data_IF_402668769236
#
_entry.id   IF_402668769236
#
_cell.length_a   1.000
_cell.length_b   1.000
_cell.length_c   1.000
_cell.angle_alpha   90.00
_cell.angle_beta   90.00
_cell.angle_gamma   90.00
#
_symmetry.space_group_name_H-M   'P 1'
#
loop_
_entity.id
_entity.type
_entity.pdbx_description
1 polymer ?
#
# COMPACT_ATOMS: atom_id res chain seq x y z
N UNK A 1 33.93 10.42 -13.41
CA UNK A 1 34.05 9.72 -11.85
C UNK A 1 32.94 10.22 -11.06
N UNK A 2 32.14 9.45 -11.03
CA UNK A 2 30.48 10.03 -9.83
C UNK A 2 31.47 10.47 -8.77
N UNK A 3 30.54 11.95 -8.76
CA UNK A 3 30.49 12.81 -7.26
C UNK A 3 29.04 12.44 -6.73
N UNK A 4 29.10 11.25 -5.75
CA UNK A 4 27.65 11.58 -5.33
C UNK A 4 27.39 12.22 -4.30
N UNK A 5 26.81 12.85 -3.77
CA UNK A 5 27.12 14.04 -2.90
C UNK A 5 27.06 13.62 -1.46
N UNK A 6 28.18 13.89 -0.98
CA UNK A 6 28.87 13.36 0.81
C UNK A 6 27.55 13.98 1.76
N UNK A 7 26.26 15.08 1.06
CA UNK A 7 25.74 15.66 2.27
C UNK A 7 24.94 14.31 3.24
N UNK A 8 24.28 13.56 2.48
CA UNK A 8 23.37 12.25 2.92
C UNK A 8 24.16 11.65 4.05
N UNK A 9 25.08 11.40 4.18
CA UNK A 9 26.47 10.99 5.20
C UNK A 9 26.37 11.92 6.66
N UNK A 10 26.49 12.83 6.11
CA UNK A 10 26.88 14.12 7.05
C UNK A 10 25.64 14.17 7.90
N UNK A 11 24.07 14.12 7.49
CA UNK A 11 22.80 14.32 8.14
C UNK A 11 23.11 13.00 9.16
N UNK A 12 23.15 12.01 8.70
CA UNK A 12 23.33 10.39 9.33
C UNK A 12 24.35 10.72 10.59
N UNK A 13 25.43 11.01 10.43
CA UNK A 13 26.34 11.21 11.53
C UNK A 13 25.93 11.69 12.54
N UNK A 14 25.13 13.10 12.17
CA UNK A 14 25.12 14.13 13.41
C UNK A 14 23.61 13.03 14.51
N UNK A 15 22.84 12.13 13.90
CA UNK A 15 21.55 11.65 14.20
C UNK A 15 22.52 10.62 15.27
N UNK A 16 23.71 10.27 15.63
CA UNK A 16 24.63 8.90 16.00
C UNK A 16 24.61 9.70 17.68
N UNK A 17 24.55 10.82 18.09
CA UNK A 17 23.85 11.02 19.35
C UNK A 17 23.02 10.91 20.15
N UNK A 18 21.61 10.46 19.76
CA UNK A 18 20.53 10.00 19.80
C UNK A 18 20.45 8.72 19.41
N UNK A 19 20.18 8.08 20.35
CA UNK A 19 19.65 6.58 20.23
C UNK A 19 18.27 6.04 19.23
N UNK A 20 18.66 7.19 18.21
CA UNK A 20 17.62 6.86 17.26
C UNK A 20 17.99 5.64 16.06
N UNK A 21 17.41 4.74 16.23
CA UNK A 21 17.33 3.49 15.20
C UNK A 21 17.12 3.85 13.40
N UNK A 22 17.58 4.10 12.20
CA UNK A 22 17.72 4.57 10.86
C UNK A 22 16.60 3.33 10.31
N UNK A 23 16.49 2.28 10.95
CA UNK A 23 15.55 1.06 10.36
C UNK A 23 14.01 1.48 11.04
N UNK A 24 13.05 1.59 10.11
CA UNK A 24 11.97 1.98 10.55
C UNK A 24 11.15 0.88 11.05
N UNK A 25 11.39 -0.42 10.87
CA UNK A 25 10.63 -1.25 11.03
C UNK A 25 11.05 -1.23 12.54
N UNK A 26 12.71 -1.49 13.20
CA UNK A 26 12.96 -1.83 14.25
C UNK A 26 12.33 -0.85 14.92
N UNK A 27 12.34 0.90 14.92
CA UNK A 27 11.84 1.96 15.33
C UNK A 27 10.09 1.22 15.74
N UNK A 28 9.38 0.32 14.86
CA UNK A 28 8.06 0.28 14.79
C UNK A 28 7.59 -1.06 15.59
N UNK A 29 8.85 -1.94 15.73
CA UNK A 29 8.41 -2.99 16.42
C UNK A 29 8.67 -2.45 18.36
N UNK A 30 9.30 -1.09 18.27
CA UNK A 30 10.03 -0.74 20.00
C UNK A 30 8.76 -0.03 20.25
N UNK A 31 7.81 0.25 19.32
CA UNK A 31 7.20 1.28 19.74
C UNK A 31 7.39 2.52 19.53
N UNK A 32 8.67 2.86 18.88
CA UNK A 32 8.54 4.40 18.58
C UNK A 32 8.04 4.70 17.24
N UNK A 33 6.69 5.11 16.89
CA UNK A 33 6.07 5.42 16.18
C UNK A 33 6.06 6.66 15.82
N UNK A 34 6.62 7.48 16.46
CA UNK A 34 7.18 9.16 16.17
C UNK A 34 8.39 8.37 15.02
N UNK A 35 9.56 8.18 15.80
CA UNK A 35 10.39 7.67 14.75
C UNK A 35 10.33 6.90 13.57
N UNK A 36 9.58 5.73 13.34
CA UNK A 36 9.41 5.18 12.17
C UNK A 36 8.56 5.88 11.08
N UNK A 37 7.52 7.10 11.81
CA UNK A 37 6.67 8.02 10.94
C UNK A 37 7.76 9.08 10.53
N UNK A 38 8.58 9.47 10.61
CA UNK A 38 9.60 10.19 10.59
C UNK A 38 10.20 10.03 9.45
N UNK A 39 10.86 8.03 9.41
CA UNK A 39 11.56 7.89 8.26
C UNK A 39 10.65 7.10 7.35
N UNK A 40 9.90 6.63 7.51
CA UNK A 40 9.19 6.33 6.54
C UNK A 40 8.65 7.36 5.71
N UNK A 41 8.54 9.00 6.19
CA UNK A 41 7.90 9.83 5.39
C UNK A 41 9.09 10.76 4.61
N UNK A 42 10.14 10.15 4.83
CA UNK A 42 11.35 10.43 4.05
C UNK A 42 11.30 9.65 2.49
N UNK A 43 11.78 8.03 3.48
CA UNK A 43 11.37 7.41 1.55
C UNK A 43 10.25 7.24 1.11
N UNK A 44 9.13 7.72 1.35
CA UNK A 44 7.85 7.47 0.67
C UNK A 44 8.39 9.12 -0.22
N UNK A 45 8.75 10.41 -0.07
CA UNK A 45 9.41 10.80 -1.07
C UNK A 45 10.31 10.51 -1.98
N UNK A 46 10.95 9.22 -1.84
CA UNK A 46 11.51 9.11 -2.80
C UNK A 46 11.31 7.66 -3.71
N UNK A 47 9.72 7.69 -3.92
CA UNK A 47 8.63 6.88 -4.62
C UNK A 47 8.83 5.41 -4.13
N UNK A 48 9.37 5.09 -3.20
CA UNK A 48 9.26 3.83 -2.35
C UNK A 48 7.97 3.52 -1.72
N UNK A 49 7.17 2.31 -2.20
CA UNK A 49 5.85 1.82 -2.38
C UNK A 49 5.50 0.98 -0.88
N UNK A 50 6.68 0.31 -0.63
CA UNK A 50 6.85 -0.04 0.97
C UNK A 50 6.20 1.09 1.88
N UNK A 51 7.09 2.24 2.03
CA UNK A 51 6.71 3.54 2.56
C UNK A 51 6.13 4.07 2.42
N UNK A 52 4.89 4.15 1.52
CA UNK A 52 3.81 4.88 0.97
C UNK A 52 2.51 3.91 1.50
N UNK A 53 2.65 2.55 1.36
CA UNK A 53 1.93 1.75 2.73
C UNK A 53 2.15 1.73 3.98
N UNK A 54 3.44 2.05 4.34
CA UNK A 54 3.47 2.24 5.76
C UNK A 54 2.85 3.33 6.32
N UNK A 55 3.18 4.09 5.50
CA UNK A 55 2.56 5.52 5.92
C UNK A 55 1.02 5.95 5.79
N UNK A 56 0.96 4.98 4.83
CA UNK A 56 -1.23 4.73 5.03
C UNK A 56 -1.39 3.76 6.41
N UNK A 57 -0.80 3.06 6.52
CA UNK A 57 -0.97 2.34 8.43
C UNK A 57 -1.14 3.44 9.43
N UNK A 58 0.45 4.26 9.38
CA UNK A 58 0.40 5.03 10.39
C UNK A 58 -0.89 6.23 10.49
N UNK A 59 -1.13 6.86 9.48
CA UNK A 59 -2.67 7.80 9.27
C UNK A 59 -3.97 6.86 9.80
N UNK A 60 -4.10 5.69 9.42
CA UNK A 60 -5.00 4.45 9.24
C UNK A 60 -5.25 4.72 10.89
N UNK A 61 -4.13 4.23 11.35
CA UNK A 61 -4.19 3.84 13.54
C UNK A 61 -3.84 4.58 14.07
N UNK A 62 -3.10 6.14 13.48
CA UNK A 62 -2.47 7.42 14.77
C UNK A 62 -1.46 6.81 15.23
N UNK A 63 -0.50 5.97 14.48
CA UNK A 63 0.90 5.67 14.67
C UNK A 63 2.06 6.79 14.58
N UNK A 64 2.53 7.28 15.77
CA UNK A 64 3.49 8.56 15.54
C UNK A 64 2.75 9.99 14.89
N UNK A 65 1.48 9.61 14.34
CA UNK A 65 0.70 10.96 14.11
C UNK A 65 -0.48 11.09 14.11
N UNK A 66 -1.21 12.02 14.41
CA UNK A 66 -2.72 12.12 14.28
C UNK A 66 -3.40 11.17 13.24
N UNK A 67 -4.31 10.67 13.57
CA UNK A 67 -5.22 9.92 12.72
C UNK A 67 -6.01 10.53 11.84
N UNK A 68 -5.77 10.45 10.50
CA UNK A 68 -6.36 10.35 9.41
C UNK A 68 -6.99 9.28 8.16
N UNK A 69 -8.07 9.33 8.15
CA UNK A 69 -8.55 8.33 6.95
C UNK A 69 -8.22 9.21 5.64
N UNK A 70 -8.22 10.08 5.37
CA UNK A 70 -8.42 10.45 4.12
C UNK A 70 -6.81 10.17 3.45
N UNK A 71 -5.33 10.77 4.75
CA UNK A 71 -4.64 10.75 4.27
C UNK A 71 -3.88 9.27 3.98
N UNK A 72 -4.39 8.60 4.88
CA UNK A 72 -4.47 6.90 4.64
C UNK A 72 -4.87 6.49 3.28
N UNK A 73 -5.96 6.98 2.96
CA UNK A 73 -6.56 6.42 1.69
C UNK A 73 -5.46 6.50 0.43
N UNK A 74 -4.77 8.13 0.43
CA UNK A 74 -4.11 8.80 -0.28
C UNK A 74 -2.97 8.04 -0.63
N UNK A 75 -2.64 7.54 0.52
CA UNK A 75 -0.95 7.11 0.33
C UNK A 75 -1.15 5.84 0.21
N UNK A 76 -2.36 4.62 0.53
CA UNK A 76 -2.04 3.51 0.03
C UNK A 76 -2.77 3.56 -1.30
N UNK A 77 -3.43 4.77 -2.09
CA UNK A 77 -3.88 4.75 -3.29
C UNK A 77 -2.66 5.11 -4.42
N UNK A 78 -1.81 5.78 -3.47
CA UNK A 78 -0.68 6.22 -4.49
C UNK A 78 -0.13 4.60 -4.89
N UNK A 79 0.46 3.60 -3.44
CA UNK A 79 1.32 2.97 -3.95
C UNK A 79 0.59 1.38 -4.55
N UNK A 80 -0.86 1.71 -4.57
CA UNK A 80 -1.46 0.40 -5.04
C UNK A 80 -1.76 0.96 -6.42
N UNK A 81 -1.78 2.18 -6.98
CA UNK A 81 -2.09 2.49 -8.31
C UNK A 81 -0.56 2.08 -8.82
N UNK A 82 0.14 2.10 -8.17
CA UNK A 82 1.49 1.17 -8.57
C UNK A 82 2.49 -0.15 -8.77
N UNK A 83 0.70 -0.59 -7.89
CA UNK A 83 0.87 -2.42 -8.33
C UNK A 83 1.35 -2.98 -7.25
N UNK A 84 1.46 -1.93 -5.68
CA UNK A 84 2.19 -2.41 -4.70
C UNK A 84 0.41 -3.51 -4.10
N UNK A 85 1.00 -5.05 -3.48
CA UNK A 85 -0.16 -5.78 -3.47
C UNK A 85 -0.52 -5.91 -1.97
N UNK A 86 0.16 -5.07 -0.91
CA UNK A 86 -0.08 -4.91 0.47
C UNK A 86 -1.02 -3.69 0.60
N UNK A 87 -0.54 -2.70 0.01
CA UNK A 87 -1.04 -1.79 -0.28
C UNK A 87 -2.44 -1.23 -1.29
N UNK A 88 -2.73 -2.52 -1.89
CA UNK A 88 -4.33 -2.71 -2.88
C UNK A 88 -4.88 -3.46 -2.19
N UNK A 89 -3.95 -4.73 -1.16
CA UNK A 89 -5.21 -5.15 0.11
C UNK A 89 -5.92 -4.36 0.90
N UNK A 90 -4.89 -4.01 1.70
CA UNK A 90 -5.04 -2.47 2.51
C UNK A 90 -6.50 -1.40 2.23
N UNK A 91 -5.89 -0.96 0.71
CA UNK A 91 -7.15 0.25 0.51
C UNK A 91 -8.62 -1.10 -0.17
N UNK A 92 -8.93 -2.14 -0.68
CA UNK A 92 -9.65 -2.85 -0.70
C UNK A 92 -9.96 -3.16 0.81
N UNK A 93 -9.65 -3.09 2.07
CA UNK A 93 -9.93 -3.05 3.33
C UNK A 93 -11.02 -1.97 3.84
N UNK A 94 -10.34 -0.79 3.22
CA UNK A 94 -10.60 0.31 3.83
C UNK A 94 -11.92 0.84 3.12
N UNK A 95 -12.11 0.68 1.83
CA UNK A 95 -13.90 0.42 0.88
C UNK A 95 -14.40 -1.10 1.48
N UNK A 96 -14.23 -1.56 1.82
CA UNK A 96 -14.90 -2.80 2.78
C UNK A 96 -15.49 -2.38 4.00
N UNK A 97 -14.66 -1.56 4.70
CA UNK A 97 -14.94 -1.02 6.30
C UNK A 97 -15.34 0.11 5.86
N UNK A 98 -15.83 1.01 4.97
CA UNK A 98 -16.41 2.07 4.52
C UNK A 98 -15.69 3.26 5.41
N UNK A 99 -14.28 3.10 5.44
CA UNK A 99 -13.21 4.57 5.86
C UNK A 99 -12.93 5.38 4.45
N UNK A 100 -13.12 4.86 3.62
CA UNK A 100 -13.03 5.96 2.73
C UNK A 100 -13.97 7.10 2.33
N UNK A 101 -15.48 6.87 2.55
CA UNK A 101 -16.19 7.72 2.38
C UNK A 101 -17.63 7.54 3.58
N UNK A 102 -18.17 7.21 4.90
CA UNK A 102 -18.05 6.48 5.99
C UNK A 102 -19.46 5.83 5.02
N UNK A 103 -19.11 4.74 3.90
CA UNK A 103 -20.20 3.90 3.22
C UNK A 103 -19.26 3.16 2.65
N UNK A 104 -19.30 1.83 2.71
CA UNK A 104 -19.36 0.61 2.23
C UNK A 104 -19.33 0.57 0.44
N UNK A 105 -17.72 0.19 -0.23
CA UNK A 105 -18.10 0.01 -1.50
C UNK A 105 -17.61 -0.94 -2.11
N UNK A 106 -18.26 -2.07 -1.57
CA UNK A 106 -17.64 -3.44 -2.36
C UNK A 106 -17.27 -4.13 -3.26
N UNK A 107 -17.35 -3.33 -4.44
CA UNK A 107 -17.37 -2.76 -6.03
C UNK A 107 -15.58 -2.62 -6.00
N UNK A 108 -15.46 -1.49 -5.12
CA UNK A 108 -14.32 -0.74 -5.10
C UNK A 108 -13.16 -2.07 -3.90
N UNK A 109 -13.70 -2.26 -3.44
CA UNK A 109 -13.11 -3.24 -2.49
C UNK A 109 -12.75 -4.32 -2.93
N UNK A 110 -13.53 -5.13 -4.28
CA UNK A 110 -13.35 -6.47 -5.17
C UNK A 110 -12.01 -5.80 -6.00
N UNK A 111 -12.18 -4.76 -6.59
CA UNK A 111 -10.90 -4.31 -7.93
C UNK A 111 -9.49 -4.68 -7.01
N UNK A 112 -9.81 -3.74 -5.86
CA UNK A 112 -8.28 -3.90 -5.23
C UNK A 112 -8.10 -5.14 -4.89
N UNK A 113 -8.33 -6.00 -3.50
CA UNK A 113 -8.36 -7.56 -3.82
C UNK A 113 -8.08 -8.18 -4.54
N UNK A 114 -8.64 -8.36 -5.66
CA UNK A 114 -8.27 -8.88 -7.18
C UNK A 114 -7.06 -8.67 -7.82
N UNK A 115 -6.99 -7.02 -7.56
CA UNK A 115 -5.60 -7.02 -7.81
C UNK A 115 -4.58 -7.19 -7.38
N UNK A 116 -4.47 -7.75 -5.86
CA UNK A 116 -3.66 -8.41 -4.94
C UNK A 116 -3.49 -9.08 -5.07
N UNK A 117 -4.88 -10.37 -5.50
CA UNK A 117 -4.31 -11.68 -5.50
C UNK A 117 -3.96 -12.08 -6.85
N UNK A 118 -3.78 -11.16 -7.91
CA UNK A 118 -3.52 -11.91 -8.76
C UNK A 118 -1.62 -11.24 -8.80
N UNK A 119 -1.18 -10.86 -8.13
CA UNK A 119 -0.05 -10.52 -7.64
C UNK A 119 0.53 -11.89 -6.70
N UNK A 120 -0.36 -12.42 -6.08
CA UNK A 120 0.30 -13.37 -5.24
C UNK A 120 -0.08 -13.26 -4.01
N UNK A 121 -0.50 -11.98 -3.60
CA UNK A 121 -0.67 -11.50 -2.22
C UNK A 121 -1.56 -12.78 -1.77
N UNK A 122 -1.13 -13.49 -0.55
CA UNK A 122 -1.75 -14.60 0.62
C UNK A 122 -2.75 -14.58 0.97
N UNK A 123 -2.94 -13.05 1.64
CA UNK A 123 -4.37 -13.33 1.77
C UNK A 123 -5.96 -12.48 1.39
N UNK A 124 -5.17 -12.30 -0.05
CA UNK A 124 -5.78 -11.52 -1.21
C UNK A 124 -7.31 -12.14 -1.91
N UNK A 125 -6.89 -13.38 -1.76
CA UNK A 125 -7.96 -14.40 -2.08
C UNK A 125 -9.03 -15.15 -1.07
N UNK A 126 -8.71 -14.34 0.14
CA UNK A 126 -9.73 -15.06 0.90
C UNK A 126 -10.58 -13.68 1.30
N UNK A 127 -9.79 -12.50 1.26
CA UNK A 127 -10.57 -11.56 0.97
C UNK A 127 -11.84 -11.64 0.20
N UNK A 128 -11.37 -11.66 -1.36
CA UNK A 128 -12.54 -11.87 -2.07
C UNK A 128 -13.45 -13.05 -1.79
N UNK A 129 -13.27 -13.91 -1.60
CA UNK A 129 -14.49 -15.28 -0.93
C UNK A 129 -15.01 -14.68 0.08
N UNK A 130 -14.49 -14.03 0.95
CA UNK A 130 -15.63 -13.37 2.26
C UNK A 130 -16.33 -12.02 1.59
N UNK A 131 -15.68 -11.59 0.87
CA UNK A 131 -16.26 -10.30 -0.09
C UNK A 131 -17.37 -10.69 -1.04
N UNK A 132 -17.44 -11.83 -1.52
CA UNK A 132 -18.29 -12.75 -2.33
C UNK A 132 -19.55 -13.74 -1.84
N UNK A 133 -19.11 -13.97 -0.15
CA UNK A 133 -19.91 -14.59 0.14
C UNK A 133 -20.77 -13.83 0.40
N UNK A 134 -20.52 -12.48 1.50
CA UNK A 134 -21.33 -11.48 2.14
C UNK A 134 -22.39 -10.70 1.31
N UNK A 135 -21.35 -10.05 0.01
CA UNK A 135 -21.83 -9.28 -0.45
C UNK A 135 -22.90 -9.89 -2.12
N UNK A 136 -24.08 -9.75 -2.48
CA UNK A 136 -24.43 -10.03 -3.24
C UNK A 136 -23.91 -9.89 -4.82
N UNK A 137 -22.87 -10.07 -4.82
CA UNK A 137 -21.81 -9.46 -6.07
C UNK A 137 -22.54 -10.50 -7.09
N UNK A 138 -23.32 -10.64 -8.41
CA UNK A 138 -23.34 -11.44 -8.83
C UNK A 138 -22.29 -12.31 -9.77
N UNK A 139 -22.16 -13.32 -10.40
CA UNK A 139 -21.18 -13.89 -11.60
C UNK A 139 -20.41 -12.84 -12.24
N UNK A 140 -22.11 -12.22 -12.94
CA UNK A 140 -21.11 -11.43 -13.77
C UNK A 140 -21.17 -10.32 -13.58
N UNK A 141 -21.36 -9.25 -12.07
CA UNK A 141 -20.80 -8.38 -11.99
C UNK A 141 -19.54 -8.76 -11.40
N UNK A 142 -19.04 -9.50 -10.84
CA UNK A 142 -17.62 -9.93 -10.73
C UNK A 142 -16.45 -10.01 -11.55
N UNK A 143 -17.03 -10.65 -12.89
CA UNK A 143 -16.41 -10.68 -14.10
C UNK A 143 -15.97 -8.99 -14.82
N UNK A 144 -17.42 -8.12 -14.71
CA UNK A 144 -16.71 -6.80 -15.27
C UNK A 144 -15.68 -6.53 -13.78
N UNK A 145 -15.63 -6.46 -12.92
CA UNK A 145 -14.99 -6.11 -11.99
C UNK A 145 -13.37 -6.50 -11.65
N UNK A 146 -13.60 -7.88 -12.01
CA UNK A 146 -11.95 -8.72 -13.02
C UNK A 146 -11.39 -7.90 -13.84
N UNK A 147 -11.56 -7.58 -15.09
CA UNK A 147 -11.52 -7.14 -16.17
C UNK A 147 -11.36 -5.22 -16.03
N UNK A 148 -11.84 -4.54 -15.09
CA UNK A 148 -11.29 -3.36 -14.42
C UNK A 148 -10.28 -3.64 -13.36
N UNK A 149 -10.02 -4.25 -12.84
CA UNK A 149 -8.69 -4.76 -11.88
C UNK A 149 -7.47 -4.68 -12.62
N UNK A 150 -7.86 -5.14 -14.10
CA UNK A 150 -6.33 -5.22 -14.71
C UNK A 150 -5.57 -4.39 -15.02
N UNK A 151 -6.10 -3.26 -15.21
CA UNK A 151 -4.97 -1.53 -15.15
C UNK A 151 -4.33 -1.80 -13.69
N UNK A 152 -4.67 -2.66 -12.98
CA UNK A 152 -3.68 -2.40 -11.14
C UNK A 152 -2.34 -3.41 -11.19
N UNK A 153 -2.81 -4.48 -11.73
CA UNK A 153 -1.75 -5.56 -12.27
C UNK A 153 -0.48 -5.19 -13.06
N UNK A 154 0.30 -4.92 -12.57
CA UNK A 154 2.16 -4.30 -13.10
C UNK A 154 2.44 -6.04 -14.00
N UNK A 155 2.28 -6.62 -13.60
CA UNK A 155 2.24 -8.41 -13.95
C UNK A 155 2.13 -8.48 -15.40
N UNK A 156 0.98 -7.76 -15.88
CA UNK A 156 0.22 -8.23 -17.24
C UNK A 156 0.93 -8.09 -18.42
N UNK A 157 1.82 -6.81 -18.58
CA UNK A 157 2.49 -6.14 -19.62
C UNK A 157 3.57 -6.48 -20.08
N UNK A 158 4.18 -7.63 -19.18
CA UNK A 158 5.15 -8.46 -20.02
C UNK A 158 5.24 -9.67 -20.72
N UNK A 159 3.79 -10.61 -20.81
CA UNK A 159 3.43 -12.00 -20.96
C UNK A 159 2.92 -11.68 -22.34
N UNK A 160 2.25 -10.59 -23.02
CA UNK A 160 1.41 -10.61 -24.08
C UNK A 160 2.45 -10.19 -25.76
N UNK A 161 3.49 -9.24 -25.36
CA UNK A 161 4.46 -9.19 -26.50
C UNK A 161 5.22 -9.88 -27.29
N UNK A 162 5.47 -11.07 -26.93
CA UNK A 162 6.53 -11.94 -27.50
C UNK A 162 6.16 -13.53 -28.00
N UNK A 163 5.33 -13.39 -29.04
CA UNK A 163 4.72 -15.22 -29.19
C UNK A 163 3.68 -15.22 -30.60
N UNK A 164 3.49 -13.85 -31.50
CA UNK A 164 3.39 -13.66 -32.64
C UNK A 164 4.35 -13.53 -33.69
N UNK A 165 5.35 -14.33 -34.47
CA UNK A 165 6.11 -14.18 -35.68
C UNK A 165 6.26 -15.88 -35.93
#
# INVERSE_FOLDING_TARGET
>A
MIKKPLIIYSILFILCACNQTVDPHLAFKQGDYENAFAIWKIRATENDLEAQNALGTHYLLGLGVKKDLNLAKQWYQKAAELGYPDAQRNLGSMYESGYVNNSRDFEKAFIWFYAAHRQGHVHAGDSLKILAATTKLSPNNQMVLREEAQKYIINEILSVSDNDY
#
